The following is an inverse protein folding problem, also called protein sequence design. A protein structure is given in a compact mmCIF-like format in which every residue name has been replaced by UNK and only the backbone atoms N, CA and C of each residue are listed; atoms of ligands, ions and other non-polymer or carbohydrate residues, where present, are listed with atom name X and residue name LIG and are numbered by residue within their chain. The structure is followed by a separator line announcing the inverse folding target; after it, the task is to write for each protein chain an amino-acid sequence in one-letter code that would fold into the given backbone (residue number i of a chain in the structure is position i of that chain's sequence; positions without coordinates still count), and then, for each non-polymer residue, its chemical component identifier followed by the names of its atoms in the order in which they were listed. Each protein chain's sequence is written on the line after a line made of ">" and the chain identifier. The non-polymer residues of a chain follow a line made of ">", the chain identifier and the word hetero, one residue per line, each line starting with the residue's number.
data_IF_552347760991
#
_entry.id   IF_552347760991
#
_cell.length_a   1.000
_cell.length_b   1.000
_cell.length_c   1.000
_cell.angle_alpha   90.00
_cell.angle_beta   90.00
_cell.angle_gamma   90.00
#
_symmetry.space_group_name_H-M   'P 1'
#
loop_
_entity.id
_entity.type
_entity.pdbx_description
1 polymer ?
#
# COMPACT_ATOMS: atom_id res chain seq x y z
N UNK A 1 0.49 -6.76 -26.13
CA UNK A 1 0.86 -7.52 -25.10
C UNK A 1 1.78 -5.74 -24.14
N UNK A 2 1.79 -5.71 -23.08
CA UNK A 2 1.89 -4.25 -22.96
C UNK A 2 3.91 -4.86 -22.76
N UNK A 3 4.49 -3.27 -22.68
CA UNK A 3 5.57 -3.54 -23.01
C UNK A 3 6.45 -3.29 -21.21
N UNK A 4 7.18 -4.13 -20.87
CA UNK A 4 7.92 -4.46 -19.79
C UNK A 4 9.34 -3.44 -20.04
N UNK A 5 9.49 -2.94 -18.88
CA UNK A 5 10.96 -2.89 -19.49
C UNK A 5 12.27 -2.57 -17.79
N UNK A 6 13.10 -2.73 -17.58
CA UNK A 6 13.69 -2.65 -16.29
C UNK A 6 13.34 -2.23 -15.05
N UNK A 7 12.94 -2.67 -14.10
CA UNK A 7 12.03 -1.75 -13.11
C UNK A 7 13.25 -1.05 -11.96
N UNK A 8 14.74 -1.44 -12.22
CA UNK A 8 15.69 -0.62 -11.87
C UNK A 8 15.40 1.28 -11.78
N UNK A 9 14.18 1.35 -12.87
CA UNK A 9 13.86 2.77 -13.04
C UNK A 9 13.17 3.27 -11.52
N UNK A 10 12.88 2.93 -11.02
CA UNK A 10 12.28 3.10 -9.74
C UNK A 10 12.83 2.53 -8.39
N UNK A 11 13.93 2.32 -8.75
CA UNK A 11 14.37 1.96 -7.93
C UNK A 11 16.16 1.89 -7.78
N UNK A 12 16.78 0.69 -6.61
CA UNK A 12 17.91 0.78 -6.78
C UNK A 12 18.81 0.46 -8.58
N UNK A 13 20.06 0.79 -8.92
CA UNK A 13 19.98 0.60 -10.22
C UNK A 13 20.96 -0.54 -10.37
N UNK A 14 21.58 -1.25 -9.14
CA UNK A 14 22.07 -2.50 -8.82
C UNK A 14 21.50 -3.55 -9.23
N UNK A 15 21.90 -4.65 -9.73
CA UNK A 15 20.80 -5.14 -10.32
C UNK A 15 20.84 -6.96 -9.39
N UNK A 16 21.61 -6.83 -8.42
CA UNK A 16 22.46 -7.75 -7.31
C UNK A 16 21.17 -7.42 -6.56
N UNK A 17 20.63 -6.57 -5.98
CA UNK A 17 19.67 -5.62 -5.43
C UNK A 17 18.09 -5.66 -5.83
N UNK A 18 17.87 -5.23 -6.89
CA UNK A 18 16.51 -5.51 -7.57
C UNK A 18 16.93 -5.87 -9.21
N UNK A 19 15.89 -6.98 -9.82
CA UNK A 19 15.74 -7.06 -11.07
C UNK A 19 14.83 -7.76 -11.65
N UNK A 20 13.90 -7.22 -11.10
CA UNK A 20 12.26 -7.69 -12.27
C UNK A 20 12.21 -6.52 -13.02
N UNK A 21 11.01 -6.43 -13.43
CA UNK A 21 10.81 -6.11 -14.90
C UNK A 21 9.30 -5.16 -14.10
N UNK A 22 8.90 -4.13 -14.97
CA UNK A 22 8.14 -3.13 -14.82
C UNK A 22 7.01 -2.63 -16.11
N UNK A 23 5.64 -2.27 -16.06
CA UNK A 23 4.94 -1.90 -17.16
C UNK A 23 5.47 -0.78 -17.50
N UNK A 24 5.03 -0.42 -18.65
CA UNK A 24 5.53 1.03 -19.10
C UNK A 24 4.23 1.43 -20.17
N UNK A 25 3.33 0.77 -20.35
CA UNK A 25 2.45 1.55 -21.23
C UNK A 25 1.44 2.59 -20.82
N UNK A 26 1.52 3.60 -20.76
CA UNK A 26 0.83 4.67 -20.76
C UNK A 26 -0.71 4.63 -20.51
N UNK A 27 -1.67 4.06 -21.32
CA UNK A 27 -2.79 3.42 -21.70
C UNK A 27 -3.49 2.53 -20.61
N UNK A 28 -2.57 1.48 -20.73
CA UNK A 28 -2.67 0.17 -19.37
C UNK A 28 -2.27 0.93 -17.98
N UNK A 29 -1.48 1.57 -17.87
CA UNK A 29 -1.66 2.46 -16.25
C UNK A 29 -2.48 3.08 -15.96
N UNK A 30 -3.03 4.14 -16.59
CA UNK A 30 -3.83 4.97 -16.44
C UNK A 30 -5.26 4.06 -16.26
N UNK A 31 -6.07 2.86 -17.58
CA UNK A 31 -6.88 2.45 -16.85
C UNK A 31 -6.99 2.00 -15.44
N UNK A 32 -5.28 1.17 -15.45
CA UNK A 32 -5.02 0.06 -14.03
C UNK A 32 -5.61 1.57 -12.72
N UNK A 33 -5.31 2.78 -12.82
CA UNK A 33 -5.02 3.91 -11.94
C UNK A 33 -6.33 4.34 -11.50
N UNK A 34 -7.32 4.81 -12.68
CA UNK A 34 -8.44 5.07 -12.09
C UNK A 34 -9.18 3.56 -11.31
N UNK A 35 -9.58 2.16 -12.07
CA UNK A 35 -9.69 1.21 -11.19
C UNK A 35 -9.80 0.98 -10.11
N UNK A 36 -8.41 1.44 -9.85
CA UNK A 36 -7.73 0.91 -8.40
C UNK A 36 -8.43 2.22 -7.78
N UNK A 37 -8.73 3.45 -7.87
CA UNK A 37 -8.99 4.67 -7.41
C UNK A 37 -10.48 4.44 -7.16
N UNK A 38 -10.95 3.98 -7.71
CA UNK A 38 -12.75 3.68 -7.58
C UNK A 38 -12.58 2.90 -6.82
N UNK A 39 -11.99 1.34 -6.72
CA UNK A 39 -12.24 0.14 -5.63
C UNK A 39 -11.54 0.90 -4.58
N UNK A 40 -10.45 1.22 -4.30
CA UNK A 40 -10.23 1.88 -3.11
C UNK A 40 -11.27 2.62 -2.16
N UNK A 41 -11.94 3.70 -2.89
CA UNK A 41 -13.12 4.27 -2.11
C UNK A 41 -14.00 3.53 -1.65
N UNK A 42 -14.40 2.46 -2.84
CA UNK A 42 -15.55 1.29 -1.82
C UNK A 42 -15.40 0.05 -0.30
N UNK A 43 -14.01 0.56 -0.47
CA UNK A 43 -13.13 -0.13 1.04
C UNK A 43 -12.98 0.16 2.06
N UNK A 44 -13.05 -0.87 3.13
CA UNK A 44 -13.14 -0.46 4.51
C UNK A 44 -11.90 0.47 4.86
N UNK A 45 -10.81 -0.05 4.12
CA UNK A 45 -9.50 1.04 3.97
C UNK A 45 -9.78 2.30 3.91
N UNK A 46 -10.84 2.87 3.52
CA UNK A 46 -11.07 4.39 3.41
C UNK A 46 -12.04 4.67 4.42
N UNK A 47 -12.71 3.40 5.15
CA UNK A 47 -13.25 3.93 6.26
C UNK A 47 -12.54 4.06 7.40
N UNK A 48 -11.58 3.40 7.65
CA UNK A 48 -10.17 3.18 8.51
C UNK A 48 -9.44 4.48 8.96
N UNK A 49 -8.76 4.92 7.79
CA UNK A 49 -7.78 5.42 7.35
C UNK A 49 -8.13 7.01 6.45
N UNK A 50 -7.89 8.15 7.32
CA UNK A 50 -8.26 9.29 6.95
C UNK A 50 -6.94 9.60 5.46
N UNK A 51 -7.24 9.08 4.14
CA UNK A 51 -6.25 8.75 2.80
C UNK A 51 -6.83 10.27 2.45
N UNK A 52 -5.87 10.94 1.42
CA UNK A 52 -5.88 12.21 1.01
C UNK A 52 -5.42 11.72 -0.32
N UNK A 53 -3.84 10.99 -0.39
CA UNK A 53 -4.06 11.19 -2.20
C UNK A 53 -3.67 9.35 -2.19
N UNK A 54 -3.69 9.41 -3.66
CA UNK A 54 -3.13 7.83 -4.42
C UNK A 54 -2.11 8.05 -5.65
N UNK A 55 -0.78 7.38 -5.44
CA UNK A 55 0.44 7.47 -6.15
C UNK A 55 -0.09 6.60 -7.46
N UNK A 56 0.46 7.38 -8.68
CA UNK A 56 0.35 5.85 -9.79
C UNK A 56 0.51 4.97 -9.53
N UNK A 57 -0.39 3.83 -9.66
CA UNK A 57 0.08 2.56 -9.84
C UNK A 57 1.30 1.67 -10.83
N UNK A 58 2.20 0.68 -10.02
CA UNK A 58 3.10 0.13 -11.11
C UNK A 58 2.50 -1.62 -10.94
N UNK A 59 2.54 -1.86 -12.25
CA UNK A 59 2.31 -3.36 -12.38
C UNK A 59 3.71 -3.79 -12.49
N UNK A 60 4.35 -4.87 -11.84
CA UNK A 60 5.65 -5.54 -11.24
C UNK A 60 5.56 -6.88 -11.81
N UNK A 61 6.66 -7.09 -12.59
CA UNK A 61 6.46 -8.69 -13.07
C UNK A 61 8.02 -9.44 -12.46
N UNK A 62 8.01 -10.12 -12.20
CA UNK A 62 9.21 -10.79 -11.42
C UNK A 62 9.78 -12.34 -12.31
N UNK A 63 9.92 -12.69 -12.55
CA UNK A 63 10.51 -13.87 -13.59
C UNK A 63 11.42 -14.98 -12.59
N UNK A 64 11.55 -16.30 -12.83
CA UNK A 64 12.52 -16.98 -12.08
C UNK A 64 13.55 -16.25 -11.73
N UNK A 65 14.44 -16.49 -10.10
CA UNK A 65 15.48 -15.85 -10.26
C UNK A 65 15.37 -14.24 -9.60
N UNK A 66 14.28 -13.87 -10.26
CA UNK A 66 14.03 -12.13 -10.17
C UNK A 66 13.70 -11.98 -8.35
N UNK A 67 13.78 -11.03 -7.39
CA UNK A 67 13.97 -10.67 -6.70
C UNK A 67 14.26 -8.83 -5.81
N UNK A 68 13.70 -8.51 -4.86
CA UNK A 68 13.78 -6.99 -4.46
C UNK A 68 14.39 -7.61 -3.20
N UNK A 69 16.05 -6.95 -2.66
CA UNK A 69 16.21 -6.94 -1.52
C UNK A 69 15.61 -6.24 -0.46
N UNK A 70 16.16 -5.82 0.52
CA UNK A 70 16.32 -5.15 1.65
C UNK A 70 15.74 -4.14 0.67
N UNK A 71 14.93 -3.03 1.35
CA UNK A 71 15.11 -1.57 1.03
C UNK A 71 13.60 -1.08 1.61
N UNK A 72 13.81 0.08 1.96
CA UNK A 72 12.64 1.74 2.61
C UNK A 72 12.33 1.64 0.68
N UNK A 73 10.95 2.20 0.72
CA UNK A 73 10.28 3.03 -0.15
C UNK A 73 11.08 4.37 0.11
N UNK A 74 11.02 5.60 -1.30
CA UNK A 74 11.48 6.56 -0.88
C UNK A 74 10.24 7.66 -0.55
N UNK A 75 10.82 8.87 0.05
CA UNK A 75 9.61 9.42 1.38
C UNK A 75 8.46 10.00 0.46
N UNK A 76 8.51 10.16 -1.08
CA UNK A 76 7.28 10.98 -1.46
C UNK A 76 7.91 10.12 -3.40
N UNK A 77 6.20 10.08 -3.97
CA UNK A 77 6.19 8.91 -5.37
C UNK A 77 5.21 10.06 -6.02
N UNK A 78 5.46 11.12 -6.72
CA UNK A 78 4.88 11.36 -8.34
C UNK A 78 3.94 12.87 -7.08
N UNK A 79 4.38 13.33 -6.03
CA UNK A 79 3.71 14.05 -5.35
C UNK A 79 2.73 13.79 -4.35
N UNK A 80 3.21 12.59 -4.10
CA UNK A 80 2.22 11.78 -3.01
C UNK A 80 3.47 11.19 -1.73
N UNK A 81 3.02 11.66 -0.79
CA UNK A 81 4.06 11.37 0.42
C UNK A 81 3.56 9.71 0.52
N UNK A 82 4.51 8.86 1.04
CA UNK A 82 4.53 7.46 0.82
C UNK A 82 4.21 6.98 2.20
N UNK A 83 2.69 6.81 3.23
CA UNK A 83 2.58 6.91 3.85
C UNK A 83 2.34 5.06 4.24
N UNK A 84 1.76 4.73 3.29
CA UNK A 84 1.33 3.30 3.58
C UNK A 84 1.66 2.42 1.99
N UNK A 85 2.25 1.60 2.03
CA UNK A 85 2.69 0.99 0.84
C UNK A 85 2.02 -0.35 0.43
N UNK A 86 1.14 -0.35 -0.72
CA UNK A 86 0.27 -1.42 -1.06
C UNK A 86 0.49 -2.46 -2.29
N UNK A 87 0.46 -3.75 -2.46
CA UNK A 87 1.11 -4.72 -2.72
C UNK A 87 -0.45 -5.11 -3.39
N UNK A 88 -0.90 -5.33 -4.24
CA UNK A 88 -1.63 -6.39 -4.80
C UNK A 88 -1.38 -7.45 -5.52
N UNK A 89 -1.79 -8.90 -5.04
CA UNK A 89 -1.14 -9.74 -5.88
C UNK A 89 -1.79 -10.24 -7.25
N UNK A 90 -1.48 -9.97 -8.07
CA UNK A 90 -2.20 -10.30 -9.46
C UNK A 90 -2.35 -12.22 -10.27
N UNK A 91 -1.49 -12.73 -9.70
CA UNK A 91 -1.73 -14.29 -9.70
C UNK A 91 -0.98 -15.09 -8.67
N UNK A 92 -1.02 -16.41 -8.63
CA UNK A 92 -0.53 -17.37 -7.27
C UNK A 92 -0.08 -18.54 -7.75
N UNK A 93 0.14 -18.51 -9.45
CA UNK A 93 0.65 -19.44 -10.10
C UNK A 93 2.70 -19.73 -10.22
N UNK A 94 2.84 -19.41 -8.93
CA UNK A 94 4.09 -19.17 -8.83
C UNK A 94 4.69 -20.07 -7.67
N UNK A 95 6.15 -19.86 -7.55
CA UNK A 95 6.41 -20.61 -6.42
C UNK A 95 7.91 -19.73 -6.10
N UNK A 96 8.32 -19.67 -4.59
CA UNK A 96 9.04 -18.31 -4.17
C UNK A 96 8.46 -17.07 -3.79
N UNK A 97 9.44 -16.08 -4.11
CA UNK A 97 8.44 -14.89 -4.49
C UNK A 97 7.88 -14.20 -2.82
N UNK A 98 7.67 -14.54 -2.25
CA UNK A 98 7.07 -14.08 -1.01
C UNK A 98 7.53 -12.51 -0.95
N UNK A 99 6.15 -11.65 -0.37
CA UNK A 99 6.65 -10.22 -0.11
C UNK A 99 7.09 -10.75 1.24
N UNK A 100 8.22 -10.01 1.92
CA UNK A 100 8.84 -9.88 3.30
C UNK A 100 8.26 -8.44 3.68
N UNK A 101 8.48 -8.36 5.08
CA UNK A 101 8.49 -6.95 6.18
C UNK A 101 9.47 -7.49 7.43
N UNK A 102 9.78 -6.40 7.76
CA UNK A 102 10.78 -6.39 9.02
C UNK A 102 10.06 -5.69 9.94
N UNK A 103 9.81 -5.62 10.89
CA UNK A 103 9.51 -5.28 12.49
C UNK A 103 10.13 -5.65 13.49
N UNK A 104 10.81 -4.32 13.98
CA UNK A 104 11.35 -4.80 14.68
C UNK A 104 13.01 -5.84 14.98
N UNK A 105 12.51 -6.99 15.34
CA UNK A 105 13.89 -7.98 15.12
C UNK A 105 12.85 -9.68 14.12
N UNK A 106 11.78 -9.20 13.87
CA UNK A 106 11.29 -10.25 13.28
C UNK A 106 10.92 -10.26 11.73
N UNK A 107 10.66 -10.93 11.17
CA UNK A 107 10.31 -10.62 9.81
C UNK A 107 9.26 -11.25 8.96
N UNK A 108 8.14 -10.79 8.65
CA UNK A 108 7.24 -11.85 8.34
C UNK A 108 7.12 -11.82 6.62
N UNK A 109 7.05 -12.76 6.20
CA UNK A 109 6.71 -13.51 4.63
C UNK A 109 5.78 -13.92 4.65
N UNK A 110 4.83 -12.80 3.64
CA UNK A 110 3.40 -13.32 2.68
C UNK A 110 3.79 -13.54 1.20
N UNK A 111 2.82 -14.77 0.98
CA UNK A 111 2.30 -15.06 -0.65
C UNK A 111 0.71 -14.97 -0.34
N UNK A 112 0.42 -13.96 -0.98
CA UNK A 112 -1.23 -13.39 -0.95
C UNK A 112 -1.59 -14.39 -2.28
N UNK A 113 -2.91 -15.00 -1.94
CA UNK A 113 -3.55 -15.32 -3.16
C UNK A 113 -4.03 -14.25 -4.28
N UNK A 114 -4.28 -14.47 -5.56
CA UNK A 114 -4.43 -13.45 -6.60
C UNK A 114 -5.74 -12.48 -6.14
N UNK A 115 -5.59 -11.45 -6.52
CA UNK A 115 -7.05 -10.36 -5.97
C UNK A 115 -6.62 -9.57 -4.32
N UNK A 116 -5.94 -10.56 -3.71
CA UNK A 116 -5.79 -9.90 -2.13
C UNK A 116 -4.39 -8.79 -2.53
N UNK A 117 -4.42 -7.66 -1.46
CA UNK A 117 -3.85 -6.79 -1.27
C UNK A 117 -3.00 -6.97 0.54
N UNK A 118 -1.73 -6.81 0.24
CA UNK A 118 -0.91 -6.29 1.29
C UNK A 118 -0.65 -4.76 1.27
N UNK A 119 -1.01 -4.31 2.74
CA UNK A 119 -1.14 -2.69 2.78
C UNK A 119 -0.38 -2.84 4.17
N UNK A 120 0.81 -1.90 4.73
CA UNK A 120 1.74 -1.84 5.49
C UNK A 120 2.10 -0.06 5.39
N UNK A 121 2.62 0.06 6.84
CA UNK A 121 3.64 1.65 6.93
C UNK A 121 4.55 1.57 5.86
N UNK A 122 4.71 2.41 5.02
CA UNK A 122 5.95 2.20 4.24
C UNK A 122 7.71 2.73 4.71
N UNK A 123 7.72 2.90 5.99
CA UNK A 123 8.96 3.46 6.66
C UNK A 123 9.16 1.83 7.02
N UNK A 124 8.38 0.80 7.02
CA UNK A 124 9.35 -0.77 7.26
C UNK A 124 10.15 -1.04 6.26
N UNK A 125 11.12 -1.76 6.69
CA UNK A 125 12.86 -2.71 5.58
C UNK A 125 11.92 -3.62 4.82
N UNK A 126 11.52 -3.61 3.43
CA UNK A 126 10.77 -4.82 3.33
C UNK A 126 11.46 -5.36 1.49
N UNK A 127 10.75 -6.45 1.09
CA UNK A 127 11.42 -6.72 -0.27
C UNK A 127 10.78 -8.22 -1.05
N UNK A 128 10.85 -8.78 -1.55
CA UNK A 128 10.88 -9.93 -2.53
C UNK A 128 11.90 -10.65 -2.54
N UNK A 129 11.40 -11.79 -2.20
CA UNK A 129 12.15 -13.31 -1.74
C UNK A 129 12.59 -13.41 -3.35
N UNK A 130 13.17 -14.12 -3.97
CA UNK A 130 13.65 -15.25 -5.43
C UNK A 130 12.58 -15.56 -6.36
N UNK A 131 11.80 -15.47 -6.92
CA UNK A 131 11.05 -16.57 -7.72
C UNK A 131 12.11 -17.52 -8.15
N UNK A 132 11.32 -18.68 -7.61
CA UNK A 132 11.80 -20.27 -7.98
C UNK A 132 11.30 -20.70 -9.11
N UNK A 133 10.08 -20.83 -9.11
CA UNK A 133 9.50 -21.56 -10.51
C UNK A 133 8.36 -20.24 -10.86
N UNK A 134 8.59 -20.02 -12.15
CA UNK A 134 6.86 -19.33 -13.09
C UNK A 134 7.30 -18.06 -13.03
N UNK A 135 5.95 -16.91 -12.88
CA UNK A 135 6.32 -15.60 -13.01
C UNK A 135 4.94 -15.07 -11.76
N UNK A 136 5.87 -14.43 -10.52
CA UNK A 136 5.14 -13.44 -10.13
C UNK A 136 4.45 -11.59 -10.86
N UNK A 137 3.18 -11.72 -10.45
CA UNK A 137 2.98 -10.33 -11.33
C UNK A 137 2.40 -9.80 -9.73
N UNK A 138 2.26 -8.31 -9.70
CA UNK A 138 1.47 -7.91 -8.64
C UNK A 138 1.34 -6.04 -9.45
N UNK A 139 0.67 -5.27 -8.35
CA UNK A 139 0.40 -4.34 -8.37
C UNK A 139 1.35 -3.45 -7.32
N UNK A 140 2.21 -2.28 -7.31
CA UNK A 140 2.22 -1.51 -6.44
C UNK A 140 2.03 -0.07 -6.50
N UNK A 141 1.95 0.96 -5.30
CA UNK A 141 1.19 2.18 -5.35
C UNK A 141 1.29 2.59 -4.04
N UNK A 142 1.33 3.55 -3.48
CA UNK A 142 1.20 4.35 -2.67
C UNK A 142 0.43 5.22 -2.13
N UNK A 143 0.50 5.35 -1.01
CA UNK A 143 -1.14 6.32 -0.20
C UNK A 143 -0.52 7.34 0.73
N UNK A 144 -1.15 7.85 0.68
CA UNK A 144 -1.06 9.46 1.91
C UNK A 144 -2.41 9.48 2.30
N UNK A 145 -1.46 9.91 3.52
CA UNK A 145 -2.73 10.20 4.97
C UNK A 145 -2.58 11.58 4.75
N UNK A 146 -4.11 12.10 5.41
CA UNK A 146 -4.35 13.39 5.72
C UNK A 146 -3.76 13.83 6.54
N UNK A 147 -3.11 12.44 7.77
CA UNK A 147 -2.62 12.50 9.14
C UNK A 147 -1.15 12.46 8.94
N UNK A 148 -0.27 13.54 8.92
CA UNK A 148 1.76 13.25 8.57
C UNK A 148 2.10 12.09 9.65
N UNK A 149 1.45 12.83 11.35
CA UNK A 149 2.14 12.06 12.31
C UNK A 149 1.72 10.54 11.82
N UNK A 150 2.75 9.53 12.09
CA UNK A 150 2.27 8.42 12.21
C UNK A 150 1.55 7.34 13.60
N UNK A 151 2.10 8.19 14.66
CA UNK A 151 1.76 7.81 15.95
C UNK A 151 0.00 8.32 15.98
N UNK A 152 -0.28 9.61 15.48
CA UNK A 152 -1.48 9.70 15.39
C UNK A 152 -2.47 8.95 14.25
N UNK A 153 -1.77 8.57 13.56
CA UNK A 153 -2.31 8.04 11.93
C UNK A 153 -2.95 6.70 12.53
N UNK A 154 -1.58 5.83 13.48
CA UNK A 154 -2.41 4.21 14.46
C UNK A 154 -3.30 4.82 15.20
N UNK A 155 -3.95 5.79 16.13
CA UNK A 155 -4.32 6.17 16.84
C UNK A 155 -5.89 6.36 16.48
N UNK A 156 -5.88 7.37 15.07
CA UNK A 156 -7.01 7.62 14.28
C UNK A 156 -7.62 6.47 13.96
N UNK A 157 -7.08 5.85 13.47
CA UNK A 157 -7.55 4.43 12.87
C UNK A 157 -7.65 3.17 13.61
N UNK A 158 -7.09 3.42 15.18
CA UNK A 158 -8.18 2.65 16.11
C UNK A 158 -9.72 3.34 16.61
N UNK A 159 -9.83 4.48 16.75
CA UNK A 159 -10.45 4.91 17.43
C UNK A 159 -12.22 4.87 15.95
N UNK A 160 -11.10 4.77 15.11
CA UNK A 160 -12.95 4.55 13.44
C UNK A 160 -12.58 3.26 13.86
N UNK A 161 -12.10 2.56 13.98
CA UNK A 161 -12.12 0.92 14.10
C UNK A 161 -13.36 0.88 15.23
N UNK A 162 -13.24 1.36 16.38
CA UNK A 162 -14.12 1.54 17.79
C UNK A 162 -15.27 1.69 17.16
N UNK A 163 -15.16 2.94 16.50
CA UNK A 163 -16.83 3.92 16.18
C UNK A 163 -17.37 2.97 14.96
N UNK A 164 -16.80 2.04 13.95
CA UNK A 164 -17.24 1.21 13.21
C UNK A 164 -18.08 0.30 13.98
N UNK A 165 -17.73 -0.16 14.95
CA UNK A 165 -18.10 -1.55 15.46
C UNK A 165 -19.07 -1.06 17.03
N UNK A 166 -19.05 -0.09 17.09
CA UNK A 166 -19.91 0.64 18.15
C UNK A 166 -20.66 1.32 17.43
N UNK A 167 -21.37 1.76 16.59
CA UNK A 167 -22.40 3.00 16.16
C UNK A 167 -23.74 2.30 16.24
N UNK A 168 -23.79 1.03 15.80
CA UNK A 168 -25.12 0.05 15.80
C UNK A 168 -25.85 0.10 17.56
N UNK A 169 -24.60 0.01 18.24
CA UNK A 169 -25.50 -0.10 19.88
C UNK A 169 -25.50 0.88 20.62
N UNK A 170 -24.71 1.79 20.54
CA UNK A 170 -24.57 3.16 20.99
C UNK A 170 -25.77 3.88 21.31
N UNK A 171 -26.15 4.23 22.04
CA UNK A 171 -27.47 5.50 22.08
C UNK A 171 -26.53 6.87 21.24
N UNK A 172 -27.78 7.16 20.61
CA UNK A 172 -27.07 8.29 19.60
C UNK A 172 -26.69 9.79 20.35
N UNK A 173 -26.81 9.98 21.78
CA UNK A 173 -26.03 11.30 22.47
C UNK A 173 -24.42 10.44 22.46
N UNK A 174 -24.32 9.67 22.97
CA UNK A 174 -23.06 9.08 23.22
C UNK A 174 -22.23 8.76 22.35
N UNK A 175 -22.90 8.43 20.60
CA UNK A 175 -22.32 8.26 19.82
C UNK A 175 -21.54 10.07 18.99
N UNK A 176 -22.67 10.95 19.37
CA UNK A 176 -22.48 12.35 19.05
C UNK A 176 -21.21 12.87 19.64
N UNK A 177 -21.20 12.64 21.16
CA UNK A 177 -20.22 13.09 21.90
C UNK A 177 -18.80 12.43 21.16
N UNK A 178 -18.71 11.32 20.92
CA UNK A 178 -17.61 10.42 20.39
C UNK A 178 -17.29 10.22 19.88
N UNK A 179 -17.81 10.96 18.10
CA UNK A 179 -17.84 11.86 17.04
C UNK A 179 -17.07 13.20 16.81
N UNK A 180 -17.57 13.52 18.04
CA UNK A 180 -17.14 15.15 18.77
C UNK A 180 -15.42 15.14 19.01
N UNK A 181 -14.98 14.26 19.50
CA UNK A 181 -13.68 14.02 19.98
C UNK A 181 -13.42 13.54 18.81
N UNK A 182 -13.39 12.08 18.46
CA UNK A 182 -12.52 11.42 17.11
C UNK A 182 -12.37 12.73 15.75
N UNK A 183 -13.62 13.34 15.61
CA UNK A 183 -13.36 14.28 14.39
C UNK A 183 -12.78 15.58 14.64
N UNK A 184 -13.08 15.86 16.16
CA UNK A 184 -12.04 16.88 16.53
C UNK A 184 -10.53 16.99 16.13
N UNK A 185 -9.93 15.63 16.72
CA UNK A 185 -8.92 14.96 16.73
C UNK A 185 -8.07 15.25 15.30
N UNK A 186 -9.43 14.94 14.11
CA UNK A 186 -8.91 14.84 12.62
C UNK A 186 -9.30 16.22 12.41
N UNK A 187 -9.72 17.02 12.60
CA UNK A 187 -9.77 18.08 11.92
C UNK A 187 -8.54 19.12 12.37
N UNK A 188 -7.82 18.36 13.92
CA UNK A 188 -6.66 19.02 14.39
C UNK A 188 -5.11 18.83 13.87
N UNK A 189 -5.47 17.59 12.98
CA UNK A 189 -4.34 16.64 12.67
C UNK A 189 -4.28 16.44 11.00
N UNK A 190 -4.83 16.46 10.53
CA UNK A 190 -5.39 16.71 9.24
C UNK A 190 -4.53 17.61 8.35
N UNK A 191 -4.29 17.12 7.35
CA UNK A 191 -3.68 18.18 6.42
C UNK A 191 -4.61 17.82 5.07
N UNK A 192 -5.23 18.81 4.41
CA UNK A 192 -5.94 18.25 3.26
C UNK A 192 -4.84 19.08 2.24
N UNK A 193 -4.38 18.70 1.07
CA UNK A 193 -3.94 18.82 -0.04
C UNK A 193 -4.40 19.22 -0.88
N UNK A 194 -4.70 19.91 -1.86
CA UNK A 194 -5.10 20.09 -3.45
C UNK A 194 -4.67 19.78 -4.12
#
# INVERSE_FOLDING_TARGET
>A
AGKFIDGAITGPKEKHVKNNTQQDDVEINNIVNQSITKILRQTELFRLHPLNKCSPCFMLKYEEGQHYDDHTDYYEMWGCRTDYTVVITLNDDYEGGEHFIKIGTETIEKKLPAGKALIYPTEFIHGVRPVTSGVRKCLTFWLESSISDPTMRYYITELNKVYWEVEGYLDRKVLTQFDLARLGILRHHAILRN
#
